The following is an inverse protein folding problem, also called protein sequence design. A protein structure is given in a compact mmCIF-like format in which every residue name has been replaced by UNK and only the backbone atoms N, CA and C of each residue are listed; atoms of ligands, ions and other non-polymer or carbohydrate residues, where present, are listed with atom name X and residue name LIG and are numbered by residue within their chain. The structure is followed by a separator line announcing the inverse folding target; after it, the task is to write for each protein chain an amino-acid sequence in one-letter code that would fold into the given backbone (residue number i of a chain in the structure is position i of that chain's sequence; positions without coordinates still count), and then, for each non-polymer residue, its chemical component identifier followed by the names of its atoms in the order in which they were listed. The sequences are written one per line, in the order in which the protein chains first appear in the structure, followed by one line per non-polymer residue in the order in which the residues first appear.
data_IF_160871082367
#
_entry.id   IF_160871082367
#
_cell.length_a   1.000
_cell.length_b   1.000
_cell.length_c   1.000
_cell.angle_alpha   90.00
_cell.angle_beta   90.00
_cell.angle_gamma   90.00
#
_symmetry.space_group_name_H-M   'P 1'
#
loop_
_entity.id
_entity.type
_entity.pdbx_description
1 polymer ?
#
# COMPACT_ATOMS: atom_id res chain seq x y z
N UNK A 1 -37.89 10.61 -25.89
CA UNK A 1 -38.56 9.72 -24.91
C UNK A 1 -38.47 10.15 -23.44
N UNK A 2 -39.86 10.90 -23.05
CA UNK A 2 -39.56 11.18 -21.61
C UNK A 2 -39.47 10.21 -20.54
N UNK A 3 -38.55 10.39 -19.36
CA UNK A 3 -38.62 9.47 -18.37
C UNK A 3 -39.47 10.70 -17.42
N UNK A 4 -40.42 10.67 -16.92
CA UNK A 4 -41.33 11.47 -16.32
C UNK A 4 -41.50 11.40 -14.80
N UNK A 5 -41.08 11.91 -14.46
CA UNK A 5 -40.91 11.48 -12.76
C UNK A 5 -42.57 11.61 -11.91
N UNK A 6 -42.36 10.98 -10.88
CA UNK A 6 -43.60 10.78 -10.04
C UNK A 6 -42.77 10.77 -8.44
N UNK A 7 -42.63 11.56 -7.87
CA UNK A 7 -42.22 11.65 -6.45
C UNK A 7 -43.93 11.66 -5.61
N UNK A 8 -44.20 11.06 -4.84
CA UNK A 8 -45.56 10.90 -4.15
C UNK A 8 -45.48 10.20 -2.73
N UNK A 9 -44.97 10.97 -1.72
CA UNK A 9 -45.11 10.53 -0.59
C UNK A 9 -46.63 9.99 0.12
N UNK A 10 -46.56 9.26 0.93
CA UNK A 10 -47.50 8.55 1.46
C UNK A 10 -46.46 8.19 3.13
N UNK A 11 -46.84 9.09 4.17
CA UNK A 11 -46.59 9.38 6.13
C UNK A 11 -47.40 8.25 6.63
N UNK A 12 -47.60 7.98 7.79
CA UNK A 12 -48.37 7.83 8.93
C UNK A 12 -48.22 6.23 9.46
N UNK A 13 -47.43 5.96 10.23
CA UNK A 13 -47.64 6.34 11.95
C UNK A 13 -48.51 4.98 12.12
N UNK A 14 -47.72 3.96 13.15
CA UNK A 14 -48.10 3.81 14.65
C UNK A 14 -47.25 2.69 14.74
N UNK A 15 -46.27 3.03 15.71
CA UNK A 15 -46.15 3.12 17.18
C UNK A 15 -46.81 2.08 17.87
N UNK A 16 -45.81 0.98 18.82
CA UNK A 16 -45.66 0.00 19.66
C UNK A 16 -46.44 -1.06 19.65
N UNK A 17 -45.55 -2.37 19.76
CA UNK A 17 -45.88 -2.94 21.20
C UNK A 17 -44.59 -3.69 21.63
N UNK A 18 -43.51 -3.12 22.76
CA UNK A 18 -42.95 -3.45 23.49
C UNK A 18 -42.54 -5.24 23.19
N UNK A 19 -41.33 -5.72 23.12
CA UNK A 19 -40.67 -6.69 23.95
C UNK A 19 -39.20 -6.50 24.28
N UNK A 20 -38.96 -5.14 24.71
CA UNK A 20 -37.63 -5.36 25.79
C UNK A 20 -38.23 -6.08 26.96
N UNK A 21 -37.77 -7.03 27.18
CA UNK A 21 -37.49 -8.05 28.60
C UNK A 21 -36.47 -7.81 29.38
N UNK A 22 -36.55 -6.66 29.68
CA UNK A 22 -35.54 -6.13 31.09
C UNK A 22 -36.50 -6.92 32.33
N UNK A 23 -36.06 -7.97 32.77
CA UNK A 23 -36.03 -7.88 34.29
C UNK A 23 -34.61 -8.30 34.95
N UNK A 24 -34.65 -6.85 35.74
CA UNK A 24 -33.59 -6.95 36.45
C UNK A 24 -33.82 -7.39 38.02
N UNK A 25 -33.37 -7.74 38.47
CA UNK A 25 -32.93 -8.52 40.10
C UNK A 25 -32.51 -9.94 40.27
N UNK A 26 -30.98 -9.61 39.75
CA UNK A 26 -30.16 -10.10 41.00
C UNK A 26 -29.21 -8.93 41.42
N UNK A 27 -29.54 -8.54 43.06
CA UNK A 27 -28.39 -7.71 43.16
C UNK A 27 -27.62 -8.93 44.15
N UNK A 28 -26.12 -8.65 44.07
CA UNK A 28 -24.92 -8.94 45.06
C UNK A 28 -23.86 -10.12 44.74
N UNK A 29 -22.50 -9.97 44.76
CA UNK A 29 -21.72 -8.68 45.47
C UNK A 29 -20.60 -8.43 45.39
N UNK A 30 -19.99 -7.38 45.65
CA UNK A 30 -19.09 -6.47 45.39
C UNK A 30 -17.94 -6.90 45.78
N UNK A 31 -17.46 -7.88 46.78
CA UNK A 31 -16.60 -8.48 47.58
C UNK A 31 -15.79 -9.71 46.67
N UNK A 32 -15.30 -10.04 46.02
CA UNK A 32 -14.55 -10.74 45.42
C UNK A 32 -13.47 -9.87 44.43
N UNK A 33 -13.01 -8.73 44.64
CA UNK A 33 -11.48 -7.88 43.68
C UNK A 33 -10.71 -8.93 44.66
N UNK A 34 -9.58 -9.58 44.52
CA UNK A 34 -8.26 -9.44 44.88
C UNK A 34 -7.46 -11.12 44.28
N UNK A 35 -6.28 -10.87 43.68
CA UNK A 35 -5.56 -11.75 43.09
C UNK A 35 -6.49 -12.92 42.01
N UNK A 36 -6.47 -12.57 40.66
CA UNK A 36 -5.98 -13.38 39.53
C UNK A 36 -5.22 -11.88 38.93
N UNK A 37 -3.64 -12.43 39.47
CA UNK A 37 -2.48 -11.29 38.92
C UNK A 37 -2.86 -11.51 37.04
N UNK A 38 -2.42 -10.40 36.54
CA UNK A 38 -1.68 -9.96 35.10
C UNK A 38 -0.80 -11.50 34.79
N UNK A 39 -1.85 -12.39 33.82
CA UNK A 39 -0.83 -13.17 33.23
C UNK A 39 -1.73 -13.10 31.96
N UNK A 40 -2.07 -11.83 31.40
CA UNK A 40 -1.70 -12.04 29.69
C UNK A 40 -1.01 -12.78 29.36
N UNK A 41 -0.88 -14.20 29.12
CA UNK A 41 0.21 -15.28 29.23
C UNK A 41 0.56 -14.75 27.33
N UNK A 42 1.75 -14.04 27.03
CA UNK A 42 2.14 -13.62 26.19
C UNK A 42 2.45 -14.90 25.06
N UNK A 43 1.63 -15.44 25.22
CA UNK A 43 1.87 -16.69 23.76
C UNK A 43 1.33 -16.32 23.11
N UNK A 44 2.24 -15.53 22.24
CA UNK A 44 2.24 -14.91 21.06
C UNK A 44 2.14 -16.31 20.02
N UNK A 45 1.59 -16.72 19.20
CA UNK A 45 1.65 -17.32 17.58
C UNK A 45 2.78 -18.37 17.94
N UNK A 46 2.79 -19.41 19.01
CA UNK A 46 4.30 -20.30 18.81
C UNK A 46 4.09 -21.71 17.95
N UNK A 47 3.31 -21.27 16.86
CA UNK A 47 3.29 -22.64 15.57
C UNK A 47 4.69 -23.12 15.12
N UNK A 48 5.18 -23.83 14.56
CA UNK A 48 5.74 -24.61 13.87
C UNK A 48 5.82 -23.46 12.31
N UNK A 49 5.38 -23.53 12.01
CA UNK A 49 4.55 -22.65 11.02
C UNK A 49 4.94 -21.25 10.64
N UNK A 50 3.57 -20.84 11.95
CA UNK A 50 4.98 -19.38 11.66
C UNK A 50 5.97 -18.73 11.92
N UNK A 51 7.10 -19.06 13.02
CA UNK A 51 8.27 -19.19 13.16
C UNK A 51 8.81 -19.83 11.60
N UNK A 52 8.87 -20.94 11.12
CA UNK A 52 9.09 -20.83 9.35
C UNK A 52 8.87 -19.80 8.86
N UNK A 53 7.61 -19.25 8.84
CA UNK A 53 7.03 -17.97 8.22
C UNK A 53 7.88 -16.64 8.07
N UNK A 54 8.31 -16.92 9.52
CA UNK A 54 9.28 -15.34 10.22
C UNK A 54 10.22 -15.66 9.54
N UNK A 55 11.19 -16.53 9.20
CA UNK A 55 12.12 -16.69 9.16
C UNK A 55 12.54 -16.33 7.48
N UNK A 56 11.76 -16.91 6.75
CA UNK A 56 11.39 -16.86 5.32
C UNK A 56 11.24 -15.44 5.04
N UNK A 57 10.02 -14.70 5.69
CA UNK A 57 9.93 -13.51 5.75
C UNK A 57 11.35 -12.28 5.49
N UNK A 58 11.91 -12.62 6.77
CA UNK A 58 13.27 -11.88 6.93
C UNK A 58 14.45 -12.21 5.94
N UNK A 59 14.58 -13.14 5.41
CA UNK A 59 15.39 -13.61 3.65
C UNK A 59 15.06 -12.89 2.93
N UNK A 60 13.39 -13.08 2.80
CA UNK A 60 12.50 -12.29 1.42
C UNK A 60 12.80 -10.92 1.62
N UNK A 61 12.76 -10.10 2.65
CA UNK A 61 12.71 -8.96 2.96
C UNK A 61 14.56 -8.26 2.46
N UNK A 62 15.26 -8.77 3.39
CA UNK A 62 17.04 -8.26 3.08
C UNK A 62 16.80 -8.43 1.39
N UNK A 63 16.40 -9.51 0.74
CA UNK A 63 16.75 -9.62 -0.48
C UNK A 63 15.59 -8.47 -1.55
N UNK A 64 14.65 -8.57 -1.19
CA UNK A 64 13.67 -7.35 -1.64
C UNK A 64 14.41 -6.35 -1.57
N UNK A 65 14.63 -5.94 -0.88
CA UNK A 65 15.29 -4.50 -0.19
C UNK A 65 16.18 -4.04 -1.11
N UNK A 66 17.04 -4.88 -1.11
CA UNK A 66 18.53 -4.41 -2.05
C UNK A 66 17.91 -4.86 -3.71
N UNK A 67 17.25 -5.38 -4.41
CA UNK A 67 16.67 -5.10 -5.59
C UNK A 67 16.18 -4.07 -5.49
N UNK A 68 15.46 -3.80 -4.58
CA UNK A 68 14.24 -2.43 -4.84
C UNK A 68 15.91 -0.91 -4.41
N UNK A 69 16.65 -1.14 -3.59
CA UNK A 69 17.57 0.13 -4.07
C UNK A 69 18.18 0.33 -5.13
N UNK A 70 18.31 -1.05 -5.67
CA UNK A 70 19.39 -1.07 -7.09
C UNK A 70 18.52 -0.18 -7.90
N UNK A 71 17.03 -0.59 -7.84
CA UNK A 71 15.94 0.23 -9.06
C UNK A 71 16.17 1.74 -8.72
N UNK A 72 16.05 2.28 -7.38
CA UNK A 72 16.03 3.36 -7.13
C UNK A 72 17.21 3.87 -7.22
N UNK A 73 18.57 3.25 -7.43
CA UNK A 73 19.81 3.72 -7.85
C UNK A 73 19.63 4.79 -9.24
N UNK A 74 19.15 3.66 -9.92
CA UNK A 74 18.98 4.08 -11.60
C UNK A 74 18.73 5.03 -11.38
N UNK A 75 17.32 4.79 -11.18
CA UNK A 75 16.49 6.09 -11.62
C UNK A 75 16.95 7.67 -10.55
N UNK A 76 17.54 7.69 -9.53
CA UNK A 76 18.50 8.63 -8.77
C UNK A 76 19.02 8.90 -10.02
N UNK A 77 20.48 8.23 -10.47
CA UNK A 77 21.19 8.69 -11.40
C UNK A 77 20.59 9.73 -12.81
N UNK A 78 19.06 8.58 -13.60
CA UNK A 78 19.13 9.28 -14.59
C UNK A 78 18.18 10.93 -14.11
N UNK A 79 17.31 11.14 -12.71
CA UNK A 79 17.03 12.15 -12.53
C UNK A 79 17.85 13.35 -12.38
N UNK A 80 19.38 12.90 -11.70
CA UNK A 80 20.52 13.66 -11.60
C UNK A 80 20.99 14.50 -12.77
N UNK A 81 20.93 13.95 -13.49
CA UNK A 81 21.50 13.81 -15.28
C UNK A 81 20.43 15.09 -15.39
N UNK A 82 19.31 14.73 -15.16
CA UNK A 82 17.81 15.66 -15.97
C UNK A 82 18.15 17.04 -15.07
N UNK A 83 18.49 17.50 -13.49
CA UNK A 83 18.88 18.27 -12.83
C UNK A 83 20.08 19.09 -13.09
N UNK A 84 20.89 18.30 -13.80
CA UNK A 84 22.02 18.97 -14.36
C UNK A 84 22.10 19.67 -15.90
N UNK A 85 20.45 19.28 -16.44
CA UNK A 85 20.61 19.80 -17.88
C UNK A 85 21.17 19.05 -19.16
N UNK A 86 21.77 18.19 -18.64
CA UNK A 86 22.91 17.30 -19.85
C UNK A 86 21.81 16.52 -20.35
N UNK A 87 21.46 16.57 -21.88
CA UNK A 87 20.57 15.92 -22.89
C UNK A 87 21.17 14.19 -22.71
N UNK A 88 22.31 14.32 -23.21
CA UNK A 88 23.06 13.31 -23.55
C UNK A 88 23.90 12.34 -22.54
N UNK A 89 23.91 12.69 -21.19
CA UNK A 89 23.93 12.09 -20.48
C UNK A 89 22.93 11.32 -20.22
N UNK A 90 22.06 12.38 -19.82
CA UNK A 90 19.90 12.26 -19.25
C UNK A 90 19.86 10.53 -20.17
N UNK A 91 20.59 10.61 -21.37
CA UNK A 91 19.39 9.64 -22.36
C UNK A 91 20.62 8.15 -22.29
N UNK A 92 22.03 8.65 -22.01
CA UNK A 92 23.04 7.48 -21.72
C UNK A 92 22.67 6.66 -20.48
N UNK A 93 22.10 7.69 -19.33
CA UNK A 93 21.80 6.78 -18.51
C UNK A 93 20.50 6.06 -18.34
N UNK A 94 19.48 6.55 -18.96
CA UNK A 94 18.32 6.20 -19.05
C UNK A 94 17.98 4.72 -20.39
N UNK A 95 18.89 4.44 -21.16
CA UNK A 95 19.16 3.66 -21.71
C UNK A 95 19.93 2.57 -20.98
N UNK A 96 20.32 2.61 -19.98
CA UNK A 96 21.20 1.60 -18.84
C UNK A 96 20.17 1.07 -17.79
N UNK A 97 19.22 2.17 -16.90
CA UNK A 97 18.43 2.25 -16.10
C UNK A 97 16.70 1.45 -16.93
N UNK A 98 16.34 1.15 -17.92
CA UNK A 98 15.73 0.50 -18.87
C UNK A 98 15.40 -0.97 -18.58
N UNK A 99 16.38 -1.65 -19.17
CA UNK A 99 16.76 -2.79 -19.17
C UNK A 99 16.99 -3.51 -17.10
N UNK A 100 17.14 -2.60 -16.39
CA UNK A 100 17.20 -2.82 -15.17
C UNK A 100 15.74 -2.76 -14.47
N UNK A 101 15.19 -1.79 -14.65
CA UNK A 101 13.55 -1.49 -14.16
C UNK A 101 12.67 -2.76 -15.02
N UNK A 102 12.99 -3.12 -16.08
CA UNK A 102 12.11 -4.79 -16.43
C UNK A 102 12.41 -6.15 -16.33
N UNK A 103 13.62 -6.07 -16.22
CA UNK A 103 14.19 -7.53 -15.00
C UNK A 103 13.42 -7.50 -13.65
N UNK A 104 13.62 -6.29 -12.99
CA UNK A 104 13.22 -5.95 -11.81
C UNK A 104 11.57 -6.17 -11.84
N UNK A 105 10.97 -5.83 -13.00
CA UNK A 105 9.29 -6.16 -12.60
C UNK A 105 9.32 -7.44 -13.47
N UNK A 106 9.70 -8.48 -14.18
CA UNK A 106 9.70 -9.89 -14.41
C UNK A 106 9.97 -10.49 -13.00
N UNK A 107 10.59 -10.52 -12.19
CA UNK A 107 11.39 -10.29 -10.76
C UNK A 107 9.83 -10.64 -9.75
N UNK A 108 8.70 -10.02 -10.39
CA UNK A 108 7.88 -9.46 -9.14
C UNK A 108 8.32 -8.37 -8.40
N UNK A 109 9.69 -7.71 -7.84
CA UNK A 109 9.92 -6.90 -7.17
C UNK A 109 9.22 -5.43 -7.24
N UNK A 110 8.68 -5.41 -8.47
CA UNK A 110 8.40 -3.72 -9.05
C UNK A 110 7.06 -4.44 -9.82
N UNK A 111 5.25 -4.13 -9.48
CA UNK A 111 4.76 -4.11 -10.35
C UNK A 111 4.80 -3.70 -11.94
N UNK A 112 4.17 -4.26 -13.03
CA UNK A 112 4.37 -3.81 -14.52
C UNK A 112 4.33 -2.45 -14.22
N UNK A 113 2.98 -1.97 -13.68
CA UNK A 113 2.40 -0.69 -14.19
C UNK A 113 3.66 0.76 -13.57
N UNK A 114 4.22 -0.17 -12.48
CA UNK A 114 4.89 1.09 -11.52
C UNK A 114 6.05 1.06 -12.55
N UNK A 115 6.86 -0.02 -13.44
CA UNK A 115 7.73 0.07 -14.33
C UNK A 115 7.28 1.01 -15.48
N UNK A 116 6.15 0.76 -15.93
CA UNK A 116 5.45 1.66 -16.78
C UNK A 116 5.78 2.91 -16.54
N UNK A 117 5.23 3.34 -15.29
CA UNK A 117 4.88 4.63 -14.84
C UNK A 117 6.08 5.21 -14.97
N UNK A 118 7.56 4.60 -14.73
CA UNK A 118 8.68 5.09 -14.21
C UNK A 118 9.52 5.31 -15.86
N UNK A 119 9.38 4.90 -16.61
CA UNK A 119 9.70 4.92 -18.16
C UNK A 119 9.05 5.77 -18.94
N UNK A 120 7.52 5.75 -18.72
CA UNK A 120 6.88 7.40 -19.20
C UNK A 120 7.04 8.67 -18.53
N UNK A 121 7.47 8.61 -17.30
CA UNK A 121 7.92 10.26 -16.68
C UNK A 121 9.03 10.30 -16.76
N UNK A 122 10.28 9.35 -16.92
CA UNK A 122 11.46 9.58 -17.21
C UNK A 122 11.66 9.85 -18.75
N UNK A 123 10.83 9.53 -20.02
CA UNK A 123 11.14 9.77 -20.85
C UNK A 123 10.47 11.15 -21.47
N UNK A 124 9.02 11.50 -20.47
CA UNK A 124 8.56 13.19 -20.58
C UNK A 124 9.27 13.85 -20.03
N UNK A 125 10.64 13.59 -19.26
CA UNK A 125 11.12 14.66 -18.62
C UNK A 125 12.87 15.02 -19.85
N UNK A 126 12.72 14.02 -19.86
CA UNK A 126 13.81 13.71 -21.64
C UNK A 126 13.62 14.96 -22.58
N UNK A 127 12.32 14.21 -22.67
CA UNK A 127 11.23 15.45 -23.64
C UNK A 127 11.36 16.32 -24.00
N UNK A 128 10.84 17.05 -22.45
CA UNK A 128 11.15 18.50 -22.04
C UNK A 128 12.35 19.40 -22.16
N UNK A 129 13.64 18.52 -21.61
CA UNK A 129 14.30 19.24 -21.69
C UNK A 129 14.69 19.21 -23.31
N UNK A 130 15.14 18.19 -24.04
CA UNK A 130 14.96 18.35 -25.75
C UNK A 130 14.11 19.44 -25.89
N UNK A 131 12.90 19.55 -25.83
CA UNK A 131 12.33 20.85 -26.56
C UNK A 131 12.44 22.00 -26.40
N UNK A 132 13.28 22.17 -24.66
CA UNK A 132 13.68 23.24 -24.23
C UNK A 132 14.59 23.87 -24.31
N UNK A 133 15.52 23.00 -24.95
CA UNK A 133 17.22 22.90 -25.78
C UNK A 133 17.06 23.52 -27.26
N UNK A 134 15.52 22.99 -28.02
CA UNK A 134 15.42 23.72 -29.49
C UNK A 134 14.68 24.88 -29.59
N UNK A 135 14.01 25.20 -28.63
CA UNK A 135 12.79 26.43 -28.35
C UNK A 135 13.93 27.44 -28.13
#
# INVERSE_FOLDING_TARGET
MLWSNVATTQRITLTALDKTSTHRHDSRPILFAISQSLSRSSTVANTPSAKKRAKQAEKRRSHNASMRSMVRTYIKNVVKAIDAKDAEKAQAAYVLAVPVIDRMADKGIIHKNKAARHKGRLNGHIKALSLAAAA
#
